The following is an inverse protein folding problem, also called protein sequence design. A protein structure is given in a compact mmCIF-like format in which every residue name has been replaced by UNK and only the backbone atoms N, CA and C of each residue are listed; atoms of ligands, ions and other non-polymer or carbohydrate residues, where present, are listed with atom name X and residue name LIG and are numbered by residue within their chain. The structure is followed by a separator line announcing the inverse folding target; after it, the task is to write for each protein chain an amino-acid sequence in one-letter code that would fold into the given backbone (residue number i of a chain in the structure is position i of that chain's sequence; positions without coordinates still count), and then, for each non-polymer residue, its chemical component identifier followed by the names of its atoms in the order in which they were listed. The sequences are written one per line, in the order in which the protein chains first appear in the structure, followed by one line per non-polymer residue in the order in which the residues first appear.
data_IF_834079687962
#
_entry.id   IF_834079687962
#
_cell.length_a   1.000
_cell.length_b   1.000
_cell.length_c   1.000
_cell.angle_alpha   90.00
_cell.angle_beta   90.00
_cell.angle_gamma   90.00
#
_symmetry.space_group_name_H-M   'P 1'
#
loop_
_entity.id
_entity.type
_entity.pdbx_description
1 polymer ?
#
# COMPACT_ATOMS: atom_id res chain seq x y z
N UNK A 1 -6.03 7.09 19.97
CA UNK A 1 -5.77 6.43 19.00
C UNK A 1 -7.22 7.46 18.68
N UNK A 2 -7.20 8.00 17.19
CA UNK A 2 -8.54 8.49 16.91
C UNK A 2 -8.44 8.60 15.43
N UNK A 3 -9.83 8.32 14.66
CA UNK A 3 -9.82 8.42 13.01
C UNK A 3 -8.75 8.94 11.93
N UNK A 4 -7.89 9.78 12.63
CA UNK A 4 -6.36 10.34 11.95
C UNK A 4 -5.46 9.35 11.91
N UNK A 5 -5.43 8.32 13.20
CA UNK A 5 -4.23 6.92 13.37
C UNK A 5 -4.73 6.31 11.35
N UNK A 6 -5.68 6.19 11.51
CA UNK A 6 -5.45 5.06 10.09
C UNK A 6 -5.29 5.87 9.30
N UNK A 7 -5.23 7.04 8.98
CA UNK A 7 -4.52 8.11 7.71
C UNK A 7 -3.38 7.54 8.17
N UNK A 8 -2.85 8.02 9.11
CA UNK A 8 -1.58 7.91 9.40
C UNK A 8 -1.05 6.21 8.87
N UNK A 9 -1.49 5.09 9.54
CA UNK A 9 -0.71 4.08 9.32
C UNK A 9 -0.96 3.92 7.70
N UNK A 10 -1.92 4.17 6.82
CA UNK A 10 -2.22 4.07 5.91
C UNK A 10 -0.88 4.61 4.61
N UNK A 11 -0.98 5.99 5.18
CA UNK A 11 0.66 6.51 4.60
C UNK A 11 1.61 5.90 4.85
N UNK A 12 2.15 5.76 6.04
CA UNK A 12 3.29 5.09 6.12
C UNK A 12 3.40 3.61 5.83
N UNK A 13 2.64 2.88 5.75
CA UNK A 13 2.24 1.91 5.06
C UNK A 13 2.75 1.83 3.37
N UNK A 14 1.98 2.22 2.38
CA UNK A 14 1.96 2.85 1.31
C UNK A 14 3.46 3.14 0.70
N UNK A 15 4.07 4.31 1.77
CA UNK A 15 5.40 4.95 1.59
C UNK A 15 6.35 3.21 1.87
N UNK A 16 5.92 2.35 2.77
CA UNK A 16 7.40 1.47 3.37
C UNK A 16 7.06 0.29 2.12
N UNK A 17 6.02 0.41 1.29
CA UNK A 17 5.38 -0.70 -0.13
C UNK A 17 6.38 -0.08 -0.81
N UNK A 18 7.07 1.30 -1.05
CA UNK A 18 7.46 1.74 -2.18
C UNK A 18 6.72 2.72 -2.80
N UNK A 19 5.43 3.12 -2.70
CA UNK A 19 4.42 3.51 -3.86
C UNK A 19 5.13 5.57 -3.21
N UNK A 20 5.00 5.86 -4.62
CA UNK A 20 5.75 6.95 -4.99
C UNK A 20 4.67 7.75 -3.90
N UNK A 21 5.64 9.27 -3.50
CA UNK A 21 5.23 10.06 -2.12
C UNK A 21 3.80 10.91 -2.64
N UNK A 22 4.03 11.54 -4.15
CA UNK A 22 3.29 12.04 -4.70
C UNK A 22 1.83 10.89 -4.94
N UNK A 23 1.41 10.33 -4.97
CA UNK A 23 0.44 8.67 -5.29
C UNK A 23 0.11 9.02 -3.75
N UNK A 24 0.91 8.84 -3.22
CA UNK A 24 0.31 8.55 -1.39
C UNK A 24 -0.62 9.90 -1.19
N UNK A 25 0.20 11.21 -1.35
CA UNK A 25 -0.52 12.37 -0.65
C UNK A 25 -1.66 12.62 -1.75
N UNK A 26 -1.89 12.42 -3.19
CA UNK A 26 -3.08 12.41 -3.53
C UNK A 26 -4.27 11.16 -3.01
N UNK A 27 -3.69 10.40 -2.98
CA UNK A 27 -4.71 9.06 -2.18
C UNK A 27 -5.42 9.74 -0.68
N UNK A 28 -4.51 10.44 0.00
CA UNK A 28 -5.18 11.05 1.35
C UNK A 28 -5.77 12.24 1.03
N UNK A 29 -5.76 12.79 -0.23
CA UNK A 29 -6.38 14.18 -0.74
C UNK A 29 -6.01 15.10 -0.18
N UNK A 30 -4.22 15.01 0.27
CA UNK A 30 -3.42 16.34 0.50
C UNK A 30 -3.20 17.11 -0.89
N UNK A 31 -3.17 18.24 -0.39
CA UNK A 31 -2.51 18.93 -1.69
C UNK A 31 -1.55 19.10 -1.84
N UNK A 32 -1.43 18.92 -3.30
CA UNK A 32 0.50 18.76 -4.20
C UNK A 32 1.30 20.09 -3.30
N UNK A 33 2.46 19.88 -2.70
CA UNK A 33 3.71 20.80 -2.41
C UNK A 33 3.91 21.94 -3.60
N UNK A 34 3.91 22.93 -3.79
CA UNK A 34 4.83 23.93 -4.13
C UNK A 34 3.86 23.82 -5.91
N UNK A 35 4.91 24.16 -6.68
CA UNK A 35 4.83 24.22 -8.39
C UNK A 35 4.32 22.86 -8.65
N UNK A 36 4.28 21.43 -8.08
CA UNK A 36 3.44 20.37 -8.35
C UNK A 36 1.81 21.00 -8.28
N UNK A 37 1.38 22.05 -7.86
CA UNK A 37 -0.31 22.06 -7.57
C UNK A 37 -0.30 22.97 -9.16
N UNK A 38 0.71 23.63 -9.63
CA UNK A 38 -0.10 24.39 -10.56
C UNK A 38 0.31 24.03 -12.28
N UNK A 39 1.36 22.70 -11.89
CA UNK A 39 1.50 22.04 -13.30
C UNK A 39 0.93 20.47 -13.34
N UNK A 40 0.99 20.13 -12.11
CA UNK A 40 0.72 18.51 -12.02
C UNK A 40 -1.02 18.09 -11.79
N UNK A 41 -1.75 18.56 -12.80
CA UNK A 41 -2.89 18.08 -13.45
C UNK A 41 -3.47 16.64 -13.86
N UNK A 42 -2.37 15.43 -13.39
CA UNK A 42 -2.70 14.06 -13.56
C UNK A 42 -3.24 13.68 -12.58
N UNK A 43 -4.38 13.13 -12.69
CA UNK A 43 -4.67 11.92 -11.51
C UNK A 43 -4.13 11.48 -11.17
N UNK A 44 -3.36 10.32 -11.65
CA UNK A 44 -2.65 9.13 -11.49
C UNK A 44 -3.45 8.27 -11.08
N UNK A 45 -4.49 7.73 -12.21
CA UNK A 45 -5.08 6.53 -12.20
C UNK A 45 -4.84 4.94 -11.77
N UNK A 46 -3.72 5.08 -12.95
CA UNK A 46 -3.58 3.62 -12.65
C UNK A 46 -2.47 3.54 -11.69
N UNK A 47 -1.61 4.35 -11.37
CA UNK A 47 -0.59 4.45 -10.22
C UNK A 47 -1.27 4.05 -8.42
N UNK A 48 -2.80 4.82 -8.37
CA UNK A 48 -3.66 4.85 -7.13
C UNK A 48 -3.74 3.67 -7.83
N UNK A 49 -4.89 3.10 -8.46
CA UNK A 49 -4.98 1.40 -8.55
C UNK A 49 -4.07 0.82 -7.55
N UNK A 50 -2.97 0.67 -8.60
CA UNK A 50 -1.81 -0.27 -8.04
C UNK A 50 -1.08 0.29 -6.59
N UNK A 51 -1.30 0.89 -6.30
CA UNK A 51 -0.78 1.54 -4.62
C UNK A 51 -2.05 0.62 -4.09
N UNK A 52 -3.71 1.12 -4.32
CA UNK A 52 -4.66 0.01 -3.81
C UNK A 52 -4.33 -1.26 -3.71
N UNK A 53 -4.54 -1.64 -4.39
CA UNK A 53 -3.84 -3.45 -4.99
C UNK A 53 -3.01 -3.58 -4.24
N UNK A 54 -2.35 -3.14 -3.96
CA UNK A 54 -0.65 -3.48 -2.53
C UNK A 54 -1.16 -3.72 -1.77
N UNK A 55 -2.17 -2.48 -1.43
CA UNK A 55 -3.03 -1.90 -0.13
C UNK A 55 -3.73 -3.23 0.36
N UNK A 56 -4.14 -3.49 -0.27
CA UNK A 56 -5.47 -4.99 0.10
C UNK A 56 -4.54 -6.30 0.20
N UNK A 57 -3.55 -6.40 -0.77
CA UNK A 57 -3.22 -7.50 -0.84
C UNK A 57 -1.95 -7.57 0.56
N UNK A 58 -1.58 -6.36 1.32
CA UNK A 58 -1.32 -6.31 2.06
C UNK A 58 -1.64 -6.59 3.62
N UNK A 59 -2.97 -5.99 3.60
CA UNK A 59 -4.19 -6.53 4.35
C UNK A 59 -4.66 -7.76 4.92
N UNK A 60 -4.75 -8.42 3.81
CA UNK A 60 -4.85 -10.21 3.66
C UNK A 60 -3.76 -10.66 4.17
N UNK A 61 -2.43 -10.61 4.13
CA UNK A 61 -1.53 -10.94 4.95
C UNK A 61 -1.59 -10.99 6.33
N UNK A 62 -1.81 -9.55 6.39
CA UNK A 62 -2.15 -9.28 7.99
C UNK A 62 -3.26 -9.73 8.35
N UNK A 63 -4.27 -9.99 7.98
CA UNK A 63 -5.34 -10.94 8.37
C UNK A 63 -5.47 -12.07 8.72
N UNK A 64 -4.10 -12.77 8.27
CA UNK A 64 -3.93 -14.27 8.34
C UNK A 64 -4.50 -14.69 6.82
N UNK A 65 -5.33 -13.91 5.81
CA UNK A 65 -6.28 -15.02 4.70
C UNK A 65 -4.83 -15.42 3.88
N UNK A 66 -3.55 -15.37 4.11
CA UNK A 66 -2.65 -16.02 3.22
C UNK A 66 -1.89 -17.39 3.65
N UNK A 67 -2.06 -18.47 3.01
CA UNK A 67 -1.89 -19.54 3.74
C UNK A 67 -0.26 -19.80 3.55
N UNK A 68 0.71 -19.80 4.35
CA UNK A 68 2.24 -19.70 4.22
C UNK A 68 2.75 -20.77 4.66
N UNK A 69 1.73 -22.20 4.83
CA UNK A 69 2.48 -23.13 5.25
C UNK A 69 2.12 -24.43 3.65
N UNK A 70 3.50 -24.99 4.10
CA UNK A 70 3.38 -26.01 2.95
C UNK A 70 4.16 -27.02 3.44
N UNK A 71 3.57 -28.40 3.08
CA UNK A 71 3.49 -29.57 4.29
C UNK A 71 5.08 -30.21 3.24
N UNK A 72 6.03 -30.16 3.17
CA UNK A 72 7.36 -31.11 2.79
C UNK A 72 7.29 -32.66 2.99
N UNK A 73 7.63 -32.91 1.48
CA UNK A 73 7.09 -34.48 1.80
C UNK A 73 8.79 -35.27 2.75
N UNK A 74 8.06 -36.15 3.62
CA UNK A 74 9.05 -36.52 4.24
C UNK A 74 9.98 -37.55 3.22
N UNK A 75 11.65 -37.28 3.67
CA UNK A 75 12.50 -38.77 2.79
C UNK A 75 12.34 -39.85 3.28
N UNK A 76 11.94 -40.51 2.66
CA UNK A 76 12.17 -42.29 3.05
C UNK A 76 13.81 -42.38 3.75
N UNK A 77 14.12 -42.69 4.96
CA UNK A 77 15.72 -42.90 5.28
C UNK A 77 15.65 -44.62 4.97
N UNK A 78 16.38 -44.55 3.97
CA UNK A 78 16.88 -46.33 3.63
C UNK A 78 17.82 -46.35 4.82
#
# INVERSE_FOLDING_TARGET
WSLHDIRRTFTTMLNDLGVDPHVVEQLTGHQMPGMQRVYNHSRYLDAKRNALDMWVERLEILAGAHENVTTLPVARRK
#
